data_IF_783676404512
#
_entry.id   IF_783676404512
#
_cell.length_a   1.000
_cell.length_b   1.000
_cell.length_c   1.000
_cell.angle_alpha   90.00
_cell.angle_beta   90.00
_cell.angle_gamma   90.00
#
_symmetry.space_group_name_H-M   'P 1'
#
loop_
_entity.id
_entity.type
_entity.pdbx_description
1 polymer ?
#
# COMPACT_ATOMS: atom_id res chain seq x y z
N UNK A 1 24.10 12.58 -24.42
CA UNK A 1 23.79 11.85 -23.09
C UNK A 1 22.70 13.09 -22.24
N UNK A 2 21.26 12.94 -22.23
CA UNK A 2 21.19 14.14 -21.04
C UNK A 2 21.23 13.09 -19.81
N UNK A 3 21.81 13.07 -18.66
CA UNK A 3 21.64 12.62 -17.21
C UNK A 3 19.95 12.62 -17.05
N UNK A 4 19.07 11.78 -16.82
CA UNK A 4 17.97 11.22 -16.20
C UNK A 4 18.20 11.89 -15.12
N UNK A 5 18.07 13.27 -14.39
CA UNK A 5 18.08 13.09 -12.75
C UNK A 5 17.70 12.37 -11.93
N UNK A 6 18.57 12.13 -11.38
CA UNK A 6 17.64 10.73 -10.07
C UNK A 6 16.81 11.27 -9.49
N UNK A 7 15.42 10.53 -9.10
CA UNK A 7 14.19 11.20 -8.38
C UNK A 7 14.41 11.91 -7.69
N UNK A 8 14.34 13.16 -6.94
CA UNK A 8 14.70 13.59 -6.22
C UNK A 8 14.42 12.69 -4.98
N UNK A 9 15.47 12.72 -3.96
CA UNK A 9 15.31 12.40 -2.61
C UNK A 9 13.70 13.17 -2.21
N UNK A 10 12.38 12.42 -2.61
CA UNK A 10 11.34 12.88 -1.95
C UNK A 10 10.88 13.17 -0.44
N UNK A 11 10.90 14.77 -0.31
CA UNK A 11 10.67 15.08 0.93
C UNK A 11 10.32 14.28 2.18
N UNK A 12 11.14 13.91 3.31
CA UNK A 12 11.00 13.22 4.26
C UNK A 12 9.20 12.52 4.33
N UNK A 13 8.55 13.45 5.08
CA UNK A 13 6.93 13.58 4.75
C UNK A 13 6.25 12.64 4.05
N UNK A 14 6.55 12.58 2.74
CA UNK A 14 5.99 11.89 1.40
C UNK A 14 6.59 10.69 1.87
N UNK A 15 7.83 10.20 2.01
CA UNK A 15 8.07 8.61 1.93
C UNK A 15 7.92 8.62 3.90
N UNK A 16 7.13 8.48 4.48
CA UNK A 16 6.65 8.23 5.91
C UNK A 16 5.51 8.31 5.39
N UNK A 17 4.40 8.80 4.53
CA UNK A 17 3.18 8.99 4.35
C UNK A 17 2.98 7.87 2.96
N UNK A 18 4.00 7.39 2.01
CA UNK A 18 3.90 6.67 0.85
C UNK A 18 4.18 5.18 2.51
N UNK A 19 4.82 5.23 2.96
CA UNK A 19 4.93 4.08 3.33
C UNK A 19 3.86 3.68 4.52
N UNK A 20 3.09 4.25 4.88
CA UNK A 20 1.90 3.82 5.73
C UNK A 20 0.91 3.69 5.07
N UNK A 21 0.89 4.10 3.81
CA UNK A 21 -0.50 3.45 2.24
C UNK A 21 0.17 2.31 2.15
N UNK A 22 1.58 1.60 1.94
CA UNK A 22 2.08 0.25 1.65
C UNK A 22 1.45 -0.45 2.65
N UNK A 23 1.83 0.13 3.93
CA UNK A 23 1.15 -0.58 5.30
C UNK A 23 -0.42 -1.31 4.83
N UNK A 24 -1.02 0.07 4.66
CA UNK A 24 -2.35 0.26 4.96
C UNK A 24 -2.49 -0.82 3.67
N UNK A 25 -2.32 -0.87 3.03
CA UNK A 25 -2.71 -2.11 1.48
C UNK A 25 -2.31 -3.61 1.84
N UNK A 26 -0.57 -3.67 2.49
CA UNK A 26 -0.87 -5.14 3.09
C UNK A 26 -1.71 -5.48 4.44
N UNK A 27 -1.94 -4.78 5.18
CA UNK A 27 -3.11 -5.34 5.91
C UNK A 27 -4.66 -5.72 5.18
N UNK A 28 -4.77 -4.68 4.20
CA UNK A 28 -6.29 -4.89 3.60
C UNK A 28 -6.12 -6.16 3.03
N UNK A 29 -4.94 -6.88 1.77
CA UNK A 29 -4.83 -7.58 1.14
C UNK A 29 -4.63 -9.29 1.85
N UNK A 30 -3.84 -8.94 3.22
CA UNK A 30 -3.48 -9.86 4.23
C UNK A 30 -5.20 -10.30 4.67
N UNK A 31 -6.28 -9.54 4.64
CA UNK A 31 -7.53 -9.59 5.19
C UNK A 31 -7.96 -10.42 4.18
N UNK A 32 -8.34 -9.38 3.15
CA UNK A 32 -9.02 -9.99 1.54
C UNK A 32 -8.20 -11.75 1.57
N UNK A 33 -7.33 -12.12 1.69
CA UNK A 33 -6.47 -13.43 1.51
C UNK A 33 -7.41 -14.37 2.35
N UNK A 34 -7.12 -14.00 3.97
CA UNK A 34 -7.68 -14.75 4.70
C UNK A 34 -9.41 -15.34 4.55
N UNK A 35 -9.99 -14.17 3.79
CA UNK A 35 -11.36 -13.90 3.95
C UNK A 35 -11.58 -14.78 2.32
N UNK A 36 -10.40 -15.28 1.78
CA UNK A 36 -10.68 -16.21 0.01
C UNK A 36 -11.41 -14.98 -0.79
N UNK A 37 -11.15 -13.62 -0.35
CA UNK A 37 -11.70 -12.65 -1.09
C UNK A 37 -10.44 -11.51 -1.79
N UNK A 38 -10.85 -10.89 -2.62
CA UNK A 38 -9.89 -9.76 -3.27
C UNK A 38 -10.99 -8.55 -3.72
N UNK A 39 -9.94 -7.04 -3.70
CA UNK A 39 -10.68 -5.73 -4.17
C UNK A 39 -9.84 -5.10 -5.50
N UNK A 40 -11.03 -4.75 -6.20
CA UNK A 40 -10.48 -3.72 -7.20
C UNK A 40 -9.61 -2.45 -7.32
N UNK A 41 -9.27 -1.83 -7.49
CA UNK A 41 -8.65 -0.88 -6.63
C UNK A 41 -9.43 0.84 -6.36
N UNK A 42 -10.38 0.33 -6.24
CA UNK A 42 -11.16 1.36 -6.02
C UNK A 42 -11.93 1.10 -4.66
N UNK A 43 -12.30 -0.46 -4.49
CA UNK A 43 -12.51 -0.91 -3.30
C UNK A 43 -11.16 -0.74 -2.45
N UNK A 44 -10.21 -1.28 -2.95
CA UNK A 44 -8.99 -0.95 -2.29
C UNK A 44 -8.62 0.28 -1.61
N UNK A 45 -9.27 1.22 -2.95
CA UNK A 45 -8.13 3.04 -2.09
C UNK A 45 -9.48 3.58 -1.02
N UNK A 46 -11.01 3.01 -0.75
CA UNK A 46 -11.50 2.86 0.14
C UNK A 46 -11.21 2.61 1.24
N UNK A 47 -11.14 1.65 1.11
CA UNK A 47 -10.59 0.42 2.29
C UNK A 47 -9.21 0.89 3.00
N UNK A 48 -8.28 1.77 2.30
CA UNK A 48 -7.30 2.59 2.39
C UNK A 48 -7.52 3.58 3.27
N UNK A 49 -8.10 4.41 2.83
CA UNK A 49 -8.66 5.53 2.99
C UNK A 49 -9.26 5.69 4.29
N UNK A 50 -10.19 4.63 4.56
CA UNK A 50 -10.87 4.19 6.22
C UNK A 50 -9.69 4.06 7.05
N UNK A 51 -8.87 3.02 6.77
CA UNK A 51 -7.77 3.07 7.86
C UNK A 51 -6.56 4.03 8.50
N UNK A 52 -6.92 4.83 7.40
CA UNK A 52 -5.67 5.91 7.45
C UNK A 52 -6.56 6.65 8.06
N UNK A 53 -7.86 7.29 8.31
CA UNK A 53 -8.88 8.16 8.86
C UNK A 53 -8.71 9.37 7.78
N UNK A 54 -8.02 8.56 6.47
CA UNK A 54 -8.52 9.89 5.52
C UNK A 54 -10.02 10.57 5.08
N UNK A 55 -10.17 11.44 4.91
CA UNK A 55 -10.96 12.23 4.95
C UNK A 55 -11.16 12.41 3.18
N UNK A 56 -11.78 12.03 2.08
CA UNK A 56 -12.36 12.01 0.72
C UNK A 56 -13.86 13.07 0.31
N UNK A 57 -13.60 14.08 0.16
CA UNK A 57 -14.43 15.08 0.38
C UNK A 57 -14.79 15.22 -1.08
N UNK A 58 -13.82 14.85 -2.37
CA UNK A 58 -14.13 15.04 -3.52
C UNK A 58 -13.47 14.03 -4.32
N UNK A 59 -14.07 13.96 -5.53
CA UNK A 59 -14.22 12.68 -6.30
C UNK A 59 -12.47 12.58 -6.97
N UNK A 60 -11.60 14.09 -7.22
CA UNK A 60 -10.36 14.20 -7.05
C UNK A 60 -9.37 13.68 -5.90
N UNK A 61 -10.10 13.95 -5.05
CA UNK A 61 -8.78 13.35 -3.68
C UNK A 61 -9.20 11.63 -3.35
N UNK A 62 -10.31 11.48 -3.75
CA UNK A 62 -10.24 9.90 -4.27
C UNK A 62 -9.10 9.58 -5.37
N UNK A 63 -9.21 10.19 -6.47
CA UNK A 63 -8.62 9.74 -8.02
C UNK A 63 -6.90 9.91 -7.72
N UNK A 64 -6.08 10.89 -6.47
CA UNK A 64 -5.17 11.05 -6.07
C UNK A 64 -4.43 9.74 -4.97
N UNK A 65 -5.45 9.35 -4.72
CA UNK A 65 -5.16 8.45 -3.82
C UNK A 65 -5.18 6.97 -4.01
N UNK A 66 -6.66 6.92 -5.05
CA UNK A 66 -6.58 5.61 -6.09
C UNK A 66 -5.32 5.57 -7.26
N UNK A 67 -4.34 6.33 -7.23
CA UNK A 67 -3.09 6.62 -7.95
C UNK A 67 -1.86 6.26 -7.90
N UNK A 68 -1.95 6.68 -6.13
CA UNK A 68 -1.27 6.25 -5.43
C UNK A 68 -0.96 4.74 -4.85
N UNK A 69 -2.28 4.49 -4.74
CA UNK A 69 -2.71 2.81 -4.43
C UNK A 69 -2.10 1.95 -5.28
N UNK A 70 -2.37 2.08 -6.91
CA UNK A 70 -2.36 1.81 -7.77
C UNK A 70 -0.81 1.26 -8.02
N UNK A 71 0.28 2.52 -7.68
CA UNK A 71 1.40 2.78 -8.01
C UNK A 71 2.17 1.73 -7.33
N UNK A 72 1.56 1.63 -6.00
CA UNK A 72 2.53 0.87 -4.41
C UNK A 72 1.82 -0.56 -3.96
N UNK A 73 0.40 -1.09 -4.60
CA UNK A 73 -0.36 -1.66 -4.56
C UNK A 73 0.57 -3.32 -5.17
N UNK A 74 1.60 -2.98 -6.08
CA UNK A 74 2.87 -4.45 -5.70
C UNK A 74 3.90 -4.50 -5.35
N UNK A 75 3.80 -3.80 -4.32
CA UNK A 75 5.08 -3.19 -3.23
C UNK A 75 4.63 -3.91 -2.07
N UNK A 76 3.15 -3.55 -1.71
CA UNK A 76 2.07 -4.22 -0.35
C UNK A 76 1.89 -6.42 -0.95
N UNK A 77 1.73 -6.07 -1.93
CA UNK A 77 1.54 -7.96 -2.70
C UNK A 77 3.05 -8.80 -2.29
N UNK A 78 3.83 -7.47 -3.02
CA UNK A 78 5.78 -8.58 -2.68
C UNK A 78 6.15 -8.80 -0.88
N UNK A 79 5.33 -7.62 0.02
CA UNK A 79 5.56 -8.03 1.31
C UNK A 79 5.01 -8.87 1.33
N UNK A 80 3.96 -9.24 1.30
CA UNK A 80 2.66 -10.43 1.85
C UNK A 80 3.37 -11.49 1.25
N UNK A 81 4.32 -11.73 0.05
CA UNK A 81 5.07 -13.16 -0.47
C UNK A 81 6.49 -13.37 0.03
N UNK A 82 6.48 -12.18 0.48
CA UNK A 82 7.80 -11.74 1.14
C UNK A 82 7.87 -12.16 2.73
N UNK A 83 6.16 -12.66 3.31
CA UNK A 83 6.59 -12.37 4.96
C UNK A 83 5.36 -13.79 4.92
N UNK A 84 6.32 -14.57 5.42
CA UNK A 84 5.10 -15.50 6.22
C UNK A 84 4.62 -15.49 7.49
N UNK A 85 3.37 -15.80 7.97
CA UNK A 85 2.89 -16.25 9.28
C UNK A 85 3.48 -17.03 9.96
N UNK A 86 4.45 -17.96 10.98
CA UNK A 86 4.86 -18.60 10.89
C UNK A 86 4.15 -19.11 12.22
N UNK A 87 3.33 -18.19 13.13
CA UNK A 87 2.36 -18.64 14.36
C UNK A 87 1.68 -17.41 15.31
N UNK A 88 0.78 -16.96 15.38
CA UNK A 88 0.04 -16.42 16.13
C UNK A 88 0.49 -14.87 15.99
N UNK A 89 0.43 -14.14 15.17
CA UNK A 89 1.13 -12.87 15.02
C UNK A 89 2.27 -12.94 14.48
N UNK A 90 3.66 -13.73 14.88
CA UNK A 90 5.05 -14.17 14.39
C UNK A 90 5.16 -14.00 12.94
N UNK A 91 5.22 -13.18 11.82
CA UNK A 91 5.61 -12.53 10.76
C UNK A 91 7.57 -13.07 10.74
N UNK A 92 7.59 -13.80 10.13
CA UNK A 92 8.92 -14.19 8.97
C UNK A 92 9.21 -13.42 7.98
N UNK A 93 10.13 -12.87 7.57
CA UNK A 93 10.71 -12.10 6.19
C UNK A 93 11.49 -13.53 5.61
N UNK A 94 10.51 -13.98 4.77
CA UNK A 94 11.08 -14.98 3.75
C UNK A 94 12.23 -14.10 3.00
N UNK A 95 13.66 -14.46 3.24
CA UNK A 95 14.75 -13.53 2.60
C UNK A 95 14.73 -14.39 1.43
N UNK A 96 14.38 -13.58 0.14
CA UNK A 96 14.26 -14.30 -1.36
C UNK A 96 15.59 -14.56 -1.99
#
# INVERSE_FOLDING_TARGET
MRASEAPTIIHPGWNQYRSRVIAAITDVEMLMQQLGKGLDCDGLTAEVAERLGLRIDTQADFDVLNALVRAVRPIGREALRATREDQGGQFSLLLL
#
